data_IF_732801582849
#
_entry.id   IF_732801582849
#
_cell.length_a   1.000
_cell.length_b   1.000
_cell.length_c   1.000
_cell.angle_alpha   90.00
_cell.angle_beta   90.00
_cell.angle_gamma   90.00
#
_symmetry.space_group_name_H-M   'P 1'
#
loop_
_entity.id
_entity.type
_entity.pdbx_description
1 polymer ?
#
# COMPACT_ATOMS: atom_id res chain seq x y z
N UNK A 1 -38.64 2.31 4.26
CA UNK A 1 -37.84 3.11 4.89
C UNK A 1 -36.48 2.38 5.74
N UNK A 2 -35.60 1.97 4.44
CA UNK A 2 -34.50 1.68 4.56
C UNK A 2 -33.56 1.96 6.00
N UNK A 3 -33.42 1.07 6.60
CA UNK A 3 -32.37 1.42 7.87
C UNK A 3 -30.96 1.19 7.74
N UNK A 4 -30.78 2.13 8.52
CA UNK A 4 -29.26 2.50 8.04
C UNK A 4 -28.33 1.43 8.11
N UNK A 5 -27.15 0.97 7.17
CA UNK A 5 -26.33 0.01 7.43
C UNK A 5 -25.47 0.08 8.28
N UNK A 6 -25.27 -1.04 9.46
CA UNK A 6 -24.33 -1.38 10.09
C UNK A 6 -23.11 -0.51 9.78
N UNK A 7 -22.42 0.36 10.46
CA UNK A 7 -20.92 0.87 10.61
C UNK A 7 -20.43 0.68 11.88
N UNK A 8 -19.34 -0.18 11.18
CA UNK A 8 -18.03 -1.20 11.91
C UNK A 8 -17.46 0.09 12.59
N UNK A 9 -15.99 0.07 13.21
CA UNK A 9 -14.92 0.78 13.45
C UNK A 9 -14.22 -0.23 12.73
N UNK A 10 -13.18 0.18 11.97
CA UNK A 10 -12.23 -1.07 11.01
C UNK A 10 -10.64 -0.19 11.66
N UNK A 11 -9.48 -1.04 12.31
CA UNK A 11 -8.34 -0.54 11.89
C UNK A 11 -7.06 -1.45 11.30
N UNK A 12 -6.59 -0.34 10.41
CA UNK A 12 -5.41 -1.36 9.58
C UNK A 12 -3.73 -0.98 10.17
N UNK A 13 -3.21 -1.56 9.69
CA UNK A 13 -1.88 -1.96 10.93
C UNK A 13 -0.91 -2.29 10.10
N UNK A 14 -0.07 -2.05 9.24
CA UNK A 14 1.50 -2.40 8.68
C UNK A 14 2.42 -3.29 9.65
N UNK A 15 3.14 -4.09 9.01
CA UNK A 15 3.95 -5.08 9.66
C UNK A 15 5.28 -5.21 8.76
N UNK A 16 6.08 -5.85 9.82
CA UNK A 16 7.46 -5.62 9.35
C UNK A 16 7.25 -6.98 7.81
N UNK A 17 8.75 -7.19 6.78
CA UNK A 17 9.10 -7.93 5.79
C UNK A 17 8.17 -7.76 4.70
N UNK A 18 8.20 -6.18 4.76
CA UNK A 18 7.23 -5.52 3.38
C UNK A 18 8.17 -5.84 2.31
N UNK A 19 7.73 -5.30 1.02
CA UNK A 19 8.89 -4.81 0.00
C UNK A 19 8.44 -4.03 -0.73
N UNK A 20 9.34 -3.66 -1.40
CA UNK A 20 8.66 -2.40 -2.17
C UNK A 20 9.69 -2.58 -3.45
N UNK A 21 9.48 -2.27 -4.58
CA UNK A 21 10.22 -2.86 -5.91
C UNK A 21 9.25 -1.62 -7.00
N UNK A 22 10.67 -0.67 -7.69
CA UNK A 22 10.35 0.07 -8.80
C UNK A 22 11.29 -0.31 -9.78
N UNK A 23 11.07 0.35 -11.12
CA UNK A 23 11.47 -0.31 -12.51
C UNK A 23 12.35 -1.93 -12.37
N UNK A 24 13.23 -1.88 -13.03
CA UNK A 24 14.74 -3.16 -13.17
C UNK A 24 14.76 -3.21 -11.90
N UNK A 25 15.32 -2.02 -10.82
CA UNK A 25 15.63 -2.12 -9.46
C UNK A 25 15.19 -4.01 -8.69
N UNK A 26 16.26 -4.34 -8.23
CA UNK A 26 15.62 -5.22 -6.81
C UNK A 26 14.91 -4.82 -5.78
N UNK A 27 14.23 -5.13 -5.74
CA UNK A 27 13.45 -4.94 -4.69
C UNK A 27 14.04 -4.91 -3.19
N UNK A 28 13.18 -3.46 -2.52
CA UNK A 28 13.69 -3.11 -1.27
C UNK A 28 13.14 -4.42 -0.54
N UNK A 29 13.50 -4.72 0.82
CA UNK A 29 12.78 -4.84 1.93
C UNK A 29 12.81 -3.77 2.87
N UNK A 30 11.27 -3.68 3.07
CA UNK A 30 10.96 -2.80 4.09
C UNK A 30 9.93 -3.58 5.52
N UNK A 31 10.83 -2.58 6.31
CA UNK A 31 10.12 -3.12 7.47
C UNK A 31 8.84 -1.51 7.85
N UNK A 32 7.38 -1.88 7.50
CA UNK A 32 6.58 -0.60 7.45
C UNK A 32 6.38 -0.67 9.25
N UNK A 33 6.45 -1.74 10.23
CA UNK A 33 5.30 -1.60 11.26
C UNK A 33 5.65 0.10 12.01
N UNK A 34 4.57 -0.05 12.78
CA UNK A 34 4.45 1.18 12.96
C UNK A 34 3.39 2.47 12.50
N UNK A 35 3.36 2.00 11.10
CA UNK A 35 2.25 2.38 10.41
C UNK A 35 0.84 1.55 10.70
N UNK A 36 -0.38 2.79 10.74
CA UNK A 36 -1.84 2.70 10.95
C UNK A 36 -2.76 3.33 9.96
N UNK A 37 -4.12 2.95 10.53
CA UNK A 37 -4.95 3.85 10.13
C UNK A 37 -6.59 3.42 11.04
N UNK A 38 -7.23 4.24 10.82
CA UNK A 38 -8.47 4.00 11.65
C UNK A 38 -9.65 4.37 10.23
N UNK A 39 -10.81 3.32 10.53
CA UNK A 39 -11.62 3.28 8.83
C UNK A 39 -13.43 2.87 9.68
N UNK A 40 -14.14 3.01 8.54
CA UNK A 40 -15.83 2.13 8.59
C UNK A 40 -15.20 0.73 7.71
N UNK A 41 -16.05 0.03 8.20
CA UNK A 41 -17.24 -0.96 7.15
C UNK A 41 -18.38 -0.70 7.30
N UNK A 42 -18.91 -1.18 6.13
CA UNK A 42 -19.78 -1.14 6.00
C UNK A 42 -20.10 -2.43 5.31
N UNK A 43 -21.16 -3.17 5.78
CA UNK A 43 -21.56 -4.55 5.10
C UNK A 43 -22.96 -4.31 4.00
N UNK A 44 -22.96 -3.90 2.89
CA UNK A 44 -23.91 -3.92 1.96
C UNK A 44 -24.89 -4.76 2.01
N UNK A 45 -26.56 -4.67 2.61
CA UNK A 45 -27.38 -5.28 2.35
C UNK A 45 -27.78 -5.16 0.87
N UNK A 46 -27.75 -6.16 -0.17
CA UNK A 46 -28.41 -6.23 -1.34
C UNK A 46 -27.58 -5.79 -2.62
N UNK A 47 -26.43 -5.10 -2.29
CA UNK A 47 -25.71 -4.66 -3.89
C UNK A 47 -24.52 -5.40 -3.73
N UNK A 48 -24.52 -6.00 -3.04
CA UNK A 48 -22.76 -6.90 -2.55
C UNK A 48 -23.14 -8.55 -2.51
N UNK A 49 -22.53 -10.22 -2.56
CA UNK A 49 -22.43 -10.88 -1.70
C UNK A 49 -23.10 -10.49 -0.14
N UNK A 50 -23.38 -11.30 0.72
CA UNK A 50 -23.63 -11.27 1.70
C UNK A 50 -22.51 -10.97 2.51
N UNK A 51 -21.24 -11.85 2.22
CA UNK A 51 -20.26 -12.36 2.92
C UNK A 51 -19.05 -10.56 2.56
N UNK A 52 -19.06 -9.87 2.26
CA UNK A 52 -17.82 -8.69 1.85
C UNK A 52 -18.98 -7.39 2.44
N UNK A 53 -17.70 -6.97 2.88
CA UNK A 53 -17.56 -5.44 3.64
C UNK A 53 -17.01 -4.47 3.16
N UNK A 54 -17.35 -3.42 3.25
CA UNK A 54 -16.83 -2.34 2.35
C UNK A 54 -16.18 -2.00 3.35
N UNK A 55 -14.71 -1.58 3.33
CA UNK A 55 -13.63 -0.90 4.11
C UNK A 55 -13.36 0.53 3.43
N UNK A 56 -13.46 1.80 4.10
CA UNK A 56 -12.66 2.82 3.76
C UNK A 56 -12.13 3.14 5.01
N UNK A 57 -11.23 3.40 5.05
CA UNK A 57 -9.79 4.45 5.49
C UNK A 57 -9.61 5.30 5.86
N UNK A 58 -9.31 6.16 6.93
CA UNK A 58 -9.40 7.41 6.91
C UNK A 58 -7.75 7.97 6.14
N UNK A 59 -7.86 8.86 5.20
CA UNK A 59 -6.18 9.39 5.16
C UNK A 59 -6.19 10.44 5.75
N UNK A 60 -7.04 10.88 6.64
CA UNK A 60 -5.94 12.02 7.70
C UNK A 60 -5.60 10.82 9.38
N UNK A 61 -6.21 9.91 8.98
CA UNK A 61 -5.18 9.12 10.55
C UNK A 61 -4.50 7.70 9.45
N UNK A 62 -4.49 7.65 8.53
CA UNK A 62 -3.76 6.81 7.88
C UNK A 62 -2.16 7.66 7.95
N UNK A 63 -1.35 6.48 8.41
CA UNK A 63 0.54 6.97 8.01
C UNK A 63 0.86 5.53 7.63
N UNK A 64 1.56 5.89 6.93
CA UNK A 64 2.31 4.65 6.52
C UNK A 64 4.12 4.77 6.62
N UNK A 65 4.93 4.46 7.50
CA UNK A 65 6.52 4.77 7.66
C UNK A 65 7.52 4.89 6.32
N UNK A 66 8.11 6.41 6.51
CA UNK A 66 8.92 6.47 5.31
C UNK A 66 9.89 5.42 5.68
N UNK A 67 10.42 5.42 3.54
CA UNK A 67 11.46 4.49 3.71
C UNK A 67 12.82 5.72 3.83
N UNK A 68 13.57 4.63 4.68
CA UNK A 68 14.40 5.66 5.28
C UNK A 68 16.23 4.63 5.73
N UNK A 69 17.66 4.73 5.99
CA UNK A 69 17.98 3.76 6.36
C UNK A 69 17.78 2.84 7.59
N UNK A 70 16.77 3.74 8.46
CA UNK A 70 16.55 2.61 9.51
C UNK A 70 15.03 1.50 8.95
N UNK A 71 14.13 2.19 8.28
CA UNK A 71 12.90 0.75 8.02
C UNK A 71 13.58 0.11 6.53
N UNK A 72 14.54 0.77 5.83
CA UNK A 72 14.88 0.07 4.73
C UNK A 72 15.63 -0.60 4.22
N UNK A 73 15.78 -1.89 3.44
CA UNK A 73 17.44 -2.65 2.86
C UNK A 73 17.36 -3.30 1.59
N UNK A 74 17.89 -2.25 0.74
CA UNK A 74 18.40 -2.53 -0.49
C UNK A 74 19.75 -3.29 -0.61
N UNK A 75 19.42 -4.79 -1.27
CA UNK A 75 20.75 -5.61 -1.31
C UNK A 75 21.28 -5.45 -0.32
N UNK A 76 20.26 -5.81 1.33
CA UNK A 76 21.38 -6.23 2.32
C UNK A 76 21.61 -5.06 2.99
N UNK A 77 21.89 -3.88 2.33
CA UNK A 77 21.95 -2.63 3.07
C UNK A 77 21.59 -1.89 3.60
N UNK A 78 21.49 -1.20 4.27
CA UNK A 78 20.55 0.36 4.27
C UNK A 78 20.31 1.32 3.46
N UNK A 79 19.48 1.75 3.45
CA UNK A 79 19.57 2.71 1.84
C UNK A 79 20.63 3.93 2.73
N UNK A 80 21.10 4.80 2.02
CA UNK A 80 22.05 5.98 1.94
C UNK A 80 21.18 6.95 2.82
N UNK A 81 22.24 7.78 3.40
CA UNK A 81 21.89 8.35 4.32
C UNK A 81 21.43 9.49 3.92
N UNK A 82 20.65 10.01 4.59
CA UNK A 82 19.60 11.50 3.94
C UNK A 82 19.05 11.17 3.08
N UNK A 83 18.48 9.81 2.33
CA UNK A 83 17.72 9.50 1.60
C UNK A 83 16.77 9.05 2.43
N UNK A 84 15.62 9.84 1.55
CA UNK A 84 14.14 9.69 1.95
C UNK A 84 12.82 9.71 1.09
N UNK A 85 12.20 8.62 1.31
CA UNK A 85 10.41 8.53 0.09
C UNK A 85 9.90 8.58 1.58
N UNK A 86 9.08 9.78 1.64
CA UNK A 86 7.78 9.55 2.06
C UNK A 86 6.82 9.24 1.54
N UNK A 87 5.74 8.69 1.78
CA UNK A 87 4.72 7.83 1.47
C UNK A 87 3.31 9.20 2.15
N UNK A 88 2.60 9.14 1.25
CA UNK A 88 1.80 9.82 1.84
C UNK A 88 0.26 9.68 1.22
N UNK A 89 -0.41 8.68 2.10
CA UNK A 89 -1.75 7.71 1.23
C UNK A 89 -2.39 8.83 1.01
N UNK A 90 -3.57 8.75 0.33
CA UNK A 90 -4.59 9.93 -0.10
C UNK A 90 -5.94 8.62 -0.16
N UNK A 91 -5.70 8.00 -0.54
CA UNK A 91 -6.60 6.54 -0.94
C UNK A 91 -6.38 5.33 -0.39
N UNK A 92 -7.10 4.84 0.81
CA UNK A 92 -7.34 3.37 1.14
C UNK A 92 -8.78 2.75 1.71
N UNK A 93 -8.89 1.90 0.80
CA UNK A 93 -10.64 1.58 0.63
C UNK A 93 -10.79 0.21 -0.13
N UNK A 94 -11.99 -0.53 0.32
CA UNK A 94 -11.85 -1.37 -1.00
C UNK A 94 -12.94 -2.43 -0.14
N UNK A 95 -12.68 -3.56 -0.19
CA UNK A 95 -13.76 -4.56 0.39
C UNK A 95 -12.64 -5.87 0.68
N UNK A 96 -13.34 -6.75 1.70
CA UNK A 96 -13.17 -7.49 2.45
C UNK A 96 -14.24 -8.86 2.39
N UNK A 97 -13.54 -10.19 1.94
CA UNK A 97 -14.67 -10.96 2.07
C UNK A 97 -14.66 -12.34 3.11
N UNK A 98 -15.58 -12.22 3.72
CA UNK A 98 -15.24 -12.31 5.25
C UNK A 98 -15.47 -13.90 5.20
N UNK A 99 -16.32 -14.79 4.29
CA UNK A 99 -15.79 -16.39 4.28
C UNK A 99 -14.78 -16.95 3.40
N UNK A 100 -14.07 -16.13 2.43
CA UNK A 100 -12.55 -16.48 2.25
C UNK A 100 -11.68 -15.82 2.63
N UNK A 101 -11.69 -15.17 3.34
CA UNK A 101 -10.42 -13.94 3.60
C UNK A 101 -9.93 -13.22 2.61
N UNK A 102 -10.33 -13.00 1.30
CA UNK A 102 -9.86 -11.87 0.07
C UNK A 102 -9.87 -10.47 0.28
N UNK A 103 -9.18 -9.76 0.15
CA UNK A 103 -9.05 -8.45 0.32
C UNK A 103 -8.59 -7.82 -0.87
N UNK A 104 -9.58 -6.90 -1.28
CA UNK A 104 -8.65 -5.96 -2.43
C UNK A 104 -9.00 -4.63 -2.16
N UNK A 105 -8.12 -3.48 -2.05
CA UNK A 105 -8.04 -2.50 -1.53
C UNK A 105 -7.68 -1.14 -2.77
N UNK A 106 -8.45 -0.59 -2.73
CA UNK A 106 -7.81 0.90 -3.62
C UNK A 106 -6.77 1.47 -3.08
N UNK A 107 -5.34 1.86 -3.59
CA UNK A 107 -4.58 2.02 -2.78
C UNK A 107 -4.03 3.52 -3.67
N UNK A 108 -3.95 4.46 -3.34
CA UNK A 108 -3.35 6.24 -4.00
C UNK A 108 -2.48 6.67 -2.82
N UNK A 109 -1.49 6.65 -3.40
CA UNK A 109 -0.75 7.45 -2.46
C UNK A 109 0.57 8.45 -3.47
N UNK A 110 1.12 9.60 -2.66
CA UNK A 110 2.18 10.19 -3.28
C UNK A 110 3.49 9.60 -2.72
N UNK A 111 4.70 9.32 -3.25
CA UNK A 111 5.90 8.85 -3.07
C UNK A 111 7.05 10.26 -3.04
N UNK A 112 7.32 11.25 -1.89
CA UNK A 112 8.15 11.99 -1.74
C UNK A 112 9.40 11.50 -1.77
N UNK A 113 10.17 11.59 -2.73
CA UNK A 113 11.96 11.13 -2.91
C UNK A 113 12.79 12.56 -2.76
N UNK A 114 13.23 12.44 -1.45
CA UNK A 114 14.27 13.64 -1.19
C UNK A 114 15.79 12.97 -0.57
N UNK A 115 16.77 14.02 -0.82
CA UNK A 115 18.05 13.36 -0.44
C UNK A 115 18.33 14.85 0.60
N UNK A 116 18.97 14.94 1.77
CA UNK A 116 18.82 16.11 2.55
C UNK A 116 18.12 17.29 2.20
N UNK A 117 19.10 18.07 2.47
CA UNK A 117 18.35 19.53 2.05
C UNK A 117 18.56 20.03 0.76
N UNK A 118 19.44 19.10 -0.42
CA UNK A 118 19.68 19.55 -1.53
C UNK A 118 19.10 19.12 -2.30
N UNK A 119 18.21 17.90 -2.57
CA UNK A 119 17.59 17.54 -3.56
C UNK A 119 16.13 17.08 -3.40
N UNK A 120 14.80 17.84 -3.87
CA UNK A 120 13.30 16.93 -3.51
C UNK A 120 12.95 16.83 -4.61
N UNK A 121 12.26 15.84 -5.34
CA UNK A 121 11.54 15.13 -6.83
C UNK A 121 10.12 15.81 -6.48
N UNK A 122 9.56 16.18 -7.35
CA UNK A 122 8.30 16.11 -7.36
C UNK A 122 7.67 14.70 -6.73
N UNK A 123 6.31 14.28 -6.59
CA UNK A 123 5.87 12.56 -5.71
C UNK A 123 5.76 12.02 -7.27
N UNK A 124 6.56 10.70 -6.89
CA UNK A 124 5.32 9.99 -7.65
C UNK A 124 3.87 9.03 -6.77
N UNK A 125 2.88 9.40 -8.05
CA UNK A 125 1.82 9.13 -7.57
C UNK A 125 2.00 7.75 -8.45
N UNK A 126 1.15 7.20 -7.36
CA UNK A 126 1.11 5.35 -7.08
C UNK A 126 -0.34 5.22 -6.91
N UNK A 127 -1.06 4.80 -7.76
CA UNK A 127 -2.78 4.09 -7.74
C UNK A 127 -2.44 2.15 -8.28
N UNK A 128 -2.91 1.61 -7.14
CA UNK A 128 -2.92 0.58 -7.52
C UNK A 128 -4.67 -0.01 -6.22
N UNK A 129 -4.58 -1.72 -6.80
CA UNK A 129 -5.39 -2.53 -6.12
C UNK A 129 -4.52 -3.06 -5.59
N UNK A 130 -4.37 -3.13 -4.20
CA UNK A 130 -3.62 -3.95 -3.17
C UNK A 130 -4.71 -4.93 -2.46
N UNK A 131 -4.24 -6.01 -3.75
CA UNK A 131 -4.82 -7.23 -3.20
C UNK A 131 -4.30 -8.80 -2.35
N UNK A 132 -5.22 -9.22 -1.57
CA UNK A 132 -4.70 -10.43 -1.23
C UNK A 132 -4.46 -11.85 -2.53
N UNK A 133 -4.76 -11.36 -3.45
CA UNK A 133 -4.57 -12.31 -4.20
C UNK A 133 -3.35 -12.06 -5.02
N UNK A 134 -2.98 -13.09 -6.69
CA UNK A 134 -2.20 -12.19 -7.09
C UNK A 134 -2.35 -10.87 -8.05
N UNK A 135 -1.54 -9.98 -7.98
CA UNK A 135 -1.25 -8.84 -8.84
C UNK A 135 -0.23 -9.05 -9.88
N UNK A 136 -0.67 -8.66 -11.43
CA UNK A 136 0.89 -8.74 -12.40
C UNK A 136 0.55 -7.82 -12.77
N UNK A 137 2.20 -7.20 -13.71
CA UNK A 137 2.09 -6.31 -14.68
C UNK A 137 2.85 -7.06 -15.50
N UNK A 138 3.86 -5.95 -16.67
CA UNK A 138 4.74 -6.60 -17.29
C UNK A 138 6.02 -7.28 -16.99
N UNK A 139 6.50 -6.62 -15.98
CA UNK A 139 7.77 -6.76 -15.21
C UNK A 139 8.03 -7.33 -13.89
N UNK A 140 7.00 -6.76 -12.83
CA UNK A 140 6.93 -6.90 -11.61
C UNK A 140 5.46 -8.37 -11.09
N UNK A 141 5.46 -9.36 -10.43
CA UNK A 141 4.40 -9.50 -9.85
C UNK A 141 4.62 -10.14 -8.36
N UNK A 142 4.03 -9.78 -8.01
CA UNK A 142 3.31 -10.55 -6.80
C UNK A 142 2.06 -11.37 -6.12
N UNK A 143 2.49 -12.07 -5.40
CA UNK A 143 1.14 -12.94 -4.45
C UNK A 143 0.96 -12.81 -3.07
N UNK A 144 -0.70 -11.88 -2.87
CA UNK A 144 -0.81 -12.14 -1.43
C UNK A 144 -1.15 -13.07 -0.84
N UNK A 145 -1.43 -12.90 0.64
CA UNK A 145 -2.10 -14.22 1.90
C UNK A 145 -3.24 -13.22 2.07
N UNK A 146 -4.31 -14.21 2.09
CA UNK A 146 -5.88 -13.73 2.28
C UNK A 146 -5.61 -13.70 4.45
N UNK A 147 -7.01 -12.68 4.31
CA UNK A 147 -6.78 -11.98 5.60
C UNK A 147 -7.37 -13.77 6.66
N UNK A 148 -6.76 -13.69 7.93
CA UNK A 148 -6.17 -14.77 8.81
C UNK A 148 -7.56 -14.29 9.73
N UNK A 149 -7.94 -15.36 11.11
CA UNK A 149 -8.81 -15.16 11.85
C UNK A 149 -8.18 -14.33 13.03
N UNK A 150 -7.02 -14.23 12.96
CA UNK A 150 -6.22 -13.23 13.47
C UNK A 150 -6.33 -11.58 12.94
N UNK A 151 -6.35 -11.42 11.40
CA UNK A 151 -6.45 -10.13 10.67
C UNK A 151 -5.51 -10.13 10.36
N UNK A 152 -4.49 -10.85 10.15
CA UNK A 152 -3.47 -10.79 9.26
C UNK A 152 -3.36 -11.02 7.85
N UNK A 153 -3.00 -10.19 7.12
CA UNK A 153 -2.65 -10.52 5.33
C UNK A 153 -1.68 -9.61 5.10
N UNK A 154 -1.30 -10.27 3.50
CA UNK A 154 -0.31 -9.95 2.82
C UNK A 154 -0.31 -9.47 1.33
N UNK A 155 -0.82 -8.24 1.21
CA UNK A 155 -1.64 -7.30 0.09
C UNK A 155 -0.32 -6.82 -0.93
N UNK A 156 -0.53 -7.32 -2.18
CA UNK A 156 -0.11 -6.72 -2.94
C UNK A 156 -0.46 -6.16 -4.54
N UNK A 157 0.77 -5.44 -4.55
CA UNK A 157 -0.16 -4.42 -5.96
C UNK A 157 0.72 -3.84 -6.74
N UNK A 158 1.25 -4.00 -7.86
CA UNK A 158 1.30 -3.27 -8.71
C UNK A 158 0.53 -2.32 -9.80
N UNK A 159 1.65 -1.56 -10.31
CA UNK A 159 1.12 0.23 -10.94
C UNK A 159 1.99 0.09 -11.77
N UNK A 160 1.68 1.10 -12.90
CA UNK A 160 2.80 1.92 -13.65
C UNK A 160 2.78 3.45 -12.65
N UNK A 161 4.03 3.66 -12.52
CA UNK A 161 4.83 5.39 -12.29
C UNK A 161 4.43 5.80 -13.70
N UNK A 162 3.82 6.96 -13.74
CA UNK A 162 4.16 7.79 -14.70
C UNK A 162 5.03 8.60 -14.70
N UNK A 163 5.78 9.42 -15.70
CA UNK A 163 7.13 10.44 -15.51
C UNK A 163 6.45 11.44 -14.70
N UNK A 164 7.26 11.90 -13.81
CA UNK A 164 6.75 13.55 -13.12
C UNK A 164 7.47 14.99 -13.71
N UNK A 165 8.09 14.50 -14.79
CA UNK A 165 8.77 15.82 -15.67
C UNK A 165 9.92 16.44 -14.37
N UNK A 166 10.63 15.40 -14.00
CA UNK A 166 11.90 15.86 -13.37
C UNK A 166 12.87 14.79 -14.12
N UNK A 167 13.79 15.46 -14.49
CA UNK A 167 14.58 14.88 -16.29
C UNK A 167 15.91 14.17 -15.39
N UNK A 168 16.01 13.99 -13.88
CA UNK A 168 17.27 13.22 -13.06
C UNK A 168 16.23 11.88 -12.83
N UNK A 169 14.81 12.04 -12.18
CA UNK A 169 14.08 10.60 -11.44
C UNK A 169 13.55 9.97 -13.15
N UNK A 170 13.18 11.22 -13.94
CA UNK A 170 12.60 10.01 -15.05
C UNK A 170 13.52 9.23 -15.52
N UNK A 171 15.20 9.88 -15.76
CA UNK A 171 15.85 9.05 -16.17
C UNK A 171 16.57 7.84 -15.01
N UNK A 172 16.53 8.10 -13.80
CA UNK A 172 17.06 7.02 -12.56
C UNK A 172 16.15 5.95 -12.82
N UNK A 173 14.84 6.49 -12.58
CA UNK A 173 13.86 5.22 -12.78
C UNK A 173 13.47 4.37 -14.51
N UNK A 174 14.13 5.14 -15.19
CA UNK A 174 13.93 4.50 -16.85
C UNK A 174 12.28 4.62 -16.87
N UNK A 175 11.39 6.47 -16.28
CA UNK A 175 10.13 6.50 -16.35
C UNK A 175 9.37 6.46 -17.87
N UNK A 176 8.13 5.99 -18.03
CA UNK A 176 7.16 5.67 -17.53
C UNK A 176 7.95 3.92 -16.86
N UNK A 177 7.52 3.64 -15.63
CA UNK A 177 7.79 2.07 -15.16
C UNK A 177 7.24 1.42 -14.45
N UNK A 178 6.93 0.14 -14.18
CA UNK A 178 6.41 -0.30 -13.05
C UNK A 178 7.00 -0.50 -11.70
N UNK A 179 5.98 -0.18 -10.38
CA UNK A 179 6.46 -0.72 -9.53
C UNK A 179 5.33 -1.94 -8.60
N UNK A 180 6.09 -2.08 -7.31
CA UNK A 180 5.12 -3.30 -6.74
C UNK A 180 5.23 -3.02 -5.67
N UNK A 181 4.11 -2.99 -4.62
CA UNK A 181 3.92 -2.62 -3.36
C UNK A 181 3.68 -4.09 -2.86
N UNK A 182 4.28 -5.04 -1.39
CA UNK A 182 4.09 -6.05 -0.92
C UNK A 182 3.83 -6.06 0.32
N UNK A 183 2.90 -6.13 0.78
CA UNK A 183 2.21 -4.87 2.28
C UNK A 183 1.92 -6.43 3.13
N UNK A 184 3.00 -6.74 4.18
CA UNK A 184 2.28 -7.90 5.44
C UNK A 184 1.63 -6.44 6.30
N UNK A 185 0.20 -6.56 6.26
CA UNK A 185 -0.38 -5.83 7.22
C UNK A 185 -1.74 -6.66 8.19
N UNK A 186 -2.35 -6.17 9.28
CA UNK A 186 -3.25 -6.38 9.61
C UNK A 186 -4.59 -5.25 9.83
N UNK A 187 -5.66 -6.19 9.76
CA UNK A 187 -6.70 -5.45 9.50
C UNK A 187 -7.78 -5.76 10.73
N UNK A 188 -8.63 -5.04 10.83
CA UNK A 188 -9.60 -5.48 12.27
C UNK A 188 -10.76 -4.68 11.89
N UNK A 189 -12.28 -5.31 11.86
CA UNK A 189 -12.81 -4.88 11.89
C UNK A 189 -13.74 -5.64 12.99
N UNK A 190 -14.67 -4.55 13.27
CA UNK A 190 -15.07 -4.98 14.91
C UNK A 190 -17.23 -4.55 15.24
#
# INVERSE_FOLDING_TARGET
>A
MDLPLPIEPSKFQTLKACKLGISWYPDFKYDASGGSGTGTGTTCDGAMPLDNISVSFNAKTLYVPPLTSATTRFLGLPLPPFLKIEIVPEILQGTINKDSGKVDLEFKAKFWFSVGSIYRAPPLLVETVLTSEESKGRMKVGKGERLDGEGKCRLVGVSTVTRINDFFMDTFLGSPTECIADLNARIFIK
#
